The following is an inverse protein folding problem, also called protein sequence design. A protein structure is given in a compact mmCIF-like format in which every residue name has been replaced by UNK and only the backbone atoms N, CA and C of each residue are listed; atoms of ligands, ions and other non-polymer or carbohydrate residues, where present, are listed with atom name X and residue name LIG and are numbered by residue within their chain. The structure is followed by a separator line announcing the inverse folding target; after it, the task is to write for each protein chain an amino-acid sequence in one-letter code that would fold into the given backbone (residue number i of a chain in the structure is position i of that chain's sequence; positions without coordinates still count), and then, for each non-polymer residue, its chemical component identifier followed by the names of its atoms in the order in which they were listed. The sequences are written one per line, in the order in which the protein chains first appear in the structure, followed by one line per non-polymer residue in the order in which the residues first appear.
data_IF_373004054661
#
_entry.id   IF_373004054661
#
_cell.length_a   1.000
_cell.length_b   1.000
_cell.length_c   1.000
_cell.angle_alpha   90.00
_cell.angle_beta   90.00
_cell.angle_gamma   90.00
#
_symmetry.space_group_name_H-M   'P 1'
#
loop_
_entity.id
_entity.type
_entity.pdbx_description
1 polymer ?
#
# COMPACT_ATOMS: atom_id res chain seq x y z
N UNK A 1 -0.28 -9.67 -19.97
CA UNK A 1 -1.16 -10.01 -19.06
C UNK A 1 -0.76 -11.01 -18.02
N UNK A 2 -0.31 -12.28 -18.52
CA UNK A 2 0.65 -13.29 -17.18
C UNK A 2 1.39 -12.90 -17.23
N UNK A 3 2.32 -12.15 -16.78
CA UNK A 3 3.41 -11.74 -15.86
C UNK A 3 2.50 -11.01 -14.61
N UNK A 4 1.58 -9.74 -14.69
CA UNK A 4 1.26 -9.30 -13.65
C UNK A 4 -0.23 -10.23 -12.86
N UNK A 5 -0.75 -11.21 -14.17
CA UNK A 5 -1.30 -12.38 -12.93
C UNK A 5 -0.39 -13.23 -12.20
N UNK A 6 0.63 -13.84 -12.45
CA UNK A 6 1.79 -14.91 -11.94
C UNK A 6 1.93 -13.80 -10.41
N UNK A 7 1.84 -12.47 -10.57
CA UNK A 7 2.54 -11.73 -8.98
C UNK A 7 1.08 -12.25 -8.08
N UNK A 8 0.20 -12.78 -8.24
CA UNK A 8 -0.93 -13.47 -7.29
C UNK A 8 -1.08 -14.84 -7.44
N UNK A 9 0.30 -15.56 -7.84
CA UNK A 9 -0.08 -16.45 -7.58
C UNK A 9 1.05 -16.85 -6.02
N UNK A 10 0.27 -18.13 -5.12
CA UNK A 10 1.54 -18.08 -3.86
C UNK A 10 2.72 -18.40 -3.80
N UNK A 11 3.26 -18.50 -4.95
CA UNK A 11 4.62 -18.72 -5.36
C UNK A 11 5.41 -17.43 -5.38
N UNK A 12 4.74 -16.28 -5.99
CA UNK A 12 5.21 -15.09 -5.90
C UNK A 12 4.70 -14.01 -4.97
N UNK A 13 3.57 -14.30 -4.06
CA UNK A 13 3.04 -14.00 -2.77
C UNK A 13 4.25 -14.41 -1.86
N UNK A 14 4.63 -15.84 -1.44
CA UNK A 14 5.84 -15.75 -0.57
C UNK A 14 7.05 -15.54 -1.30
N UNK A 15 8.03 -14.92 -2.18
CA UNK A 15 8.54 -14.36 -2.74
C UNK A 15 8.58 -12.83 -2.42
N UNK A 16 7.51 -12.33 -2.71
CA UNK A 16 7.16 -10.66 -2.69
C UNK A 16 7.47 -10.40 -0.34
N UNK A 17 6.96 -11.70 -0.24
CA UNK A 17 7.19 -11.25 1.65
C UNK A 17 8.00 -11.67 1.91
N UNK A 18 9.39 -12.72 1.97
CA UNK A 18 10.71 -12.71 1.43
C UNK A 18 10.94 -11.73 1.62
N UNK A 19 10.93 -10.92 0.37
CA UNK A 19 11.64 -9.85 -0.48
C UNK A 19 11.12 -8.11 0.56
N UNK A 20 10.66 -8.49 1.69
CA UNK A 20 10.00 -7.26 2.24
C UNK A 20 8.98 -6.47 2.22
N UNK A 21 8.29 -6.72 1.24
CA UNK A 21 6.65 -6.44 0.83
C UNK A 21 5.85 -7.51 1.58
N UNK A 22 4.54 -6.66 1.86
CA UNK A 22 3.51 -6.99 2.61
C UNK A 22 2.94 -8.34 1.51
N UNK A 23 2.77 -9.23 1.70
CA UNK A 23 1.75 -10.28 0.30
C UNK A 23 0.21 -9.69 0.76
N UNK A 24 -0.42 -9.42 -0.56
CA UNK A 24 -1.86 -9.44 -0.38
C UNK A 24 -2.55 -10.39 -0.31
N UNK A 25 -2.16 -11.86 -0.81
CA UNK A 25 -2.68 -13.13 -0.24
C UNK A 25 -2.50 -13.23 1.32
N UNK A 26 -3.64 -12.98 1.59
CA UNK A 26 -3.95 -13.35 3.30
C UNK A 26 -3.03 -14.63 3.64
N UNK A 27 -3.69 -15.22 3.34
CA UNK A 27 -3.19 -16.83 4.03
C UNK A 27 -1.44 -17.05 3.96
N UNK A 28 -0.86 -16.36 2.87
CA UNK A 28 0.79 -15.87 2.70
C UNK A 28 1.26 -15.18 3.88
N UNK A 29 0.39 -13.97 3.89
CA UNK A 29 0.88 -13.06 4.85
C UNK A 29 0.95 -13.50 6.51
N UNK A 30 -0.03 -14.75 6.45
CA UNK A 30 -0.12 -15.11 7.54
C UNK A 30 1.24 -15.60 7.95
N UNK A 31 2.07 -16.23 7.04
CA UNK A 31 3.13 -16.86 7.11
C UNK A 31 4.39 -15.85 7.68
N UNK A 32 4.25 -14.68 7.26
CA UNK A 32 5.48 -14.25 7.32
C UNK A 32 4.84 -13.05 8.76
N UNK A 33 3.52 -13.80 9.94
CA UNK A 33 3.42 -12.78 11.28
C UNK A 33 4.27 -12.90 11.78
N UNK A 34 5.46 -12.77 12.08
CA UNK A 34 6.95 -12.95 13.07
C UNK A 34 7.54 -11.55 12.32
N UNK A 35 7.37 -11.60 10.81
CA UNK A 35 8.20 -10.30 10.31
C UNK A 35 7.31 -8.96 10.33
N UNK A 36 6.02 -9.20 10.51
CA UNK A 36 5.26 -7.89 10.43
C UNK A 36 4.39 -7.87 11.82
N UNK A 37 3.67 -6.77 12.08
CA UNK A 37 2.72 -6.57 13.23
C UNK A 37 1.70 -6.31 11.91
N UNK A 38 1.16 -7.67 11.99
CA UNK A 38 -0.27 -7.81 11.55
C UNK A 38 -1.74 -7.21 12.20
N UNK A 39 -1.40 -6.38 13.46
CA UNK A 39 -2.56 -5.67 14.31
C UNK A 39 -2.68 -3.90 13.95
N UNK A 40 -1.56 -4.09 13.43
CA UNK A 40 -1.53 -2.42 13.17
C UNK A 40 -3.05 -1.98 12.17
N UNK A 41 -3.50 -0.70 13.03
CA UNK A 41 -4.35 -0.19 12.16
C UNK A 41 -4.15 0.67 10.53
N UNK A 42 -4.57 0.22 9.65
CA UNK A 42 -4.64 0.56 8.34
C UNK A 42 -5.54 2.04 7.99
N UNK A 43 -4.84 2.62 7.02
CA UNK A 43 -6.20 3.48 6.56
C UNK A 43 -5.70 3.12 4.97
N UNK A 44 -6.75 3.13 4.25
CA UNK A 44 -6.57 3.32 2.62
C UNK A 44 -7.00 4.79 1.85
N UNK A 45 -6.57 4.87 0.67
CA UNK A 45 -7.26 6.45 0.12
C UNK A 45 -8.41 6.19 0.10
N UNK A 46 -9.28 5.50 0.15
CA UNK A 46 -10.72 5.36 0.23
C UNK A 46 -10.95 6.37 1.24
N UNK A 47 -10.35 6.48 2.33
CA UNK A 47 -10.81 7.23 3.32
C UNK A 47 -10.08 8.63 3.26
N UNK A 48 -9.63 9.16 2.58
CA UNK A 48 -9.55 10.58 1.55
C UNK A 48 -10.31 10.48 0.26
N UNK A 49 -11.15 10.21 0.14
CA UNK A 49 -12.43 9.96 -0.96
C UNK A 49 -11.84 9.24 -2.26
N UNK A 50 -10.26 8.80 -2.30
CA UNK A 50 -9.82 8.82 -3.84
C UNK A 50 -8.35 8.69 -3.82
N UNK A 51 -7.77 8.46 -4.94
CA UNK A 51 -6.57 9.43 -5.22
C UNK A 51 -6.88 10.51 -5.98
N UNK A 52 -7.76 10.72 -6.70
CA UNK A 52 -7.96 11.96 -7.38
C UNK A 52 -8.44 13.07 -5.97
N UNK A 53 -8.95 13.02 -5.26
CA UNK A 53 -9.59 13.54 -4.11
C UNK A 53 -8.46 13.97 -3.60
N UNK A 54 -7.72 13.19 -2.66
CA UNK A 54 -6.49 13.02 -2.07
C UNK A 54 -5.44 14.15 -3.18
N UNK A 55 -5.04 13.56 -3.85
CA UNK A 55 -4.07 14.94 -4.92
C UNK A 55 -4.99 16.02 -4.98
N UNK A 56 -5.66 16.28 -5.38
CA UNK A 56 -6.33 17.78 -5.30
C UNK A 56 -6.54 18.71 -4.21
N UNK A 57 -6.53 17.97 -3.03
CA UNK A 57 -6.60 18.38 -1.48
C UNK A 57 -5.13 18.89 -1.16
N UNK A 58 -4.42 17.51 -1.20
CA UNK A 58 -3.03 17.71 -0.63
C UNK A 58 -1.55 17.95 -1.48
N UNK A 59 -1.90 17.76 -3.13
CA UNK A 59 -0.48 17.95 -3.52
C UNK A 59 -1.15 18.55 -4.91
N UNK A 60 -1.76 19.10 -5.33
CA UNK A 60 -2.07 20.46 -6.68
C UNK A 60 -1.05 21.59 -5.77
N UNK A 61 -1.33 22.11 -7.37
CA UNK A 61 -0.09 23.84 -7.10
C UNK A 61 -0.96 24.26 -6.10
N UNK A 62 -0.62 24.68 -5.14
CA UNK A 62 -0.78 25.80 -4.25
C UNK A 62 -1.89 24.94 -3.08
N UNK A 63 -1.54 23.49 -3.25
CA UNK A 63 -2.57 22.64 -2.03
C UNK A 63 -1.95 22.95 -1.15
N UNK A 64 -2.37 22.11 -0.15
CA UNK A 64 -1.78 22.39 1.56
C UNK A 64 -0.53 21.55 1.64
N UNK A 65 0.10 21.02 1.03
CA UNK A 65 1.34 20.56 0.86
C UNK A 65 2.32 21.66 0.49
N UNK A 66 2.48 22.65 -0.20
CA UNK A 66 2.90 24.16 -0.50
C UNK A 66 2.81 24.91 0.71
N UNK A 67 1.60 24.67 1.03
CA UNK A 67 1.35 25.87 2.11
C UNK A 67 2.18 25.36 3.16
N UNK A 68 2.59 24.40 3.72
CA UNK A 68 3.25 23.57 4.81
C UNK A 68 4.69 23.92 4.24
N UNK A 69 5.44 23.83 3.23
CA UNK A 69 6.80 24.02 3.17
C UNK A 69 7.08 25.10 2.81
N UNK A 70 5.86 26.23 2.60
CA UNK A 70 6.57 27.63 2.52
C UNK A 70 6.08 28.22 3.71
N UNK A 71 6.34 28.13 4.61
CA UNK A 71 5.98 27.93 6.44
C UNK A 71 7.68 27.98 6.71
#
# INVERSE_FOLDING_TARGET
TRYLQYLYSDEAQRLIGENGYRPSNEAVLQEFSDKYDLSIKMWNIGDYGGWDKAYETYFDDGAMFDEIYEY
#
